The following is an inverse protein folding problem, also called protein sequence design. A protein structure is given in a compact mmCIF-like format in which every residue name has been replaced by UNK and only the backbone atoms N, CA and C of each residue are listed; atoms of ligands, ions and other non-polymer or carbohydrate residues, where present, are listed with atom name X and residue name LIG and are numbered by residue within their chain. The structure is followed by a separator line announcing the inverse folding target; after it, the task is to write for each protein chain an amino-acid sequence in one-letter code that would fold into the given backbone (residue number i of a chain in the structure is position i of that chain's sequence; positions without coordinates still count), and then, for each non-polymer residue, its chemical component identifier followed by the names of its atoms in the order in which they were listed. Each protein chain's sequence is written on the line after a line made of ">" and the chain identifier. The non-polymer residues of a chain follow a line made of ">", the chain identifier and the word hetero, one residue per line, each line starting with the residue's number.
data_IF_214770044224
#
_entry.id   IF_214770044224
#
_cell.length_a   1.000
_cell.length_b   1.000
_cell.length_c   1.000
_cell.angle_alpha   90.00
_cell.angle_beta   90.00
_cell.angle_gamma   90.00
#
_symmetry.space_group_name_H-M   'P 1'
#
loop_
_entity.id
_entity.type
_entity.pdbx_description
1 polymer ?
#
# COMPACT_ATOMS: atom_id res chain seq x y z
N UNK A 1 -9.03 -46.18 -27.51
CA UNK A 1 -10.01 -44.57 -27.31
C UNK A 1 -9.28 -43.93 -25.86
N UNK A 2 -9.07 -43.19 -26.21
CA UNK A 2 -7.72 -42.53 -25.48
C UNK A 2 -8.71 -41.62 -24.46
N UNK A 3 -8.93 -41.93 -23.62
CA UNK A 3 -9.62 -40.73 -22.44
C UNK A 3 -8.79 -39.87 -22.36
N UNK A 4 -9.06 -38.47 -22.83
CA UNK A 4 -8.19 -37.13 -22.81
C UNK A 4 -9.01 -36.67 -21.00
N UNK A 5 -8.51 -37.17 -20.06
CA UNK A 5 -9.01 -36.33 -19.21
C UNK A 5 -8.32 -34.65 -19.30
N UNK A 6 -9.53 -33.51 -19.04
CA UNK A 6 -9.14 -32.59 -19.51
C UNK A 6 -8.11 -32.24 -18.27
N UNK A 7 -7.14 -31.76 -18.26
CA UNK A 7 -6.52 -30.75 -17.26
C UNK A 7 -6.95 -29.86 -16.98
N UNK A 8 -7.87 -29.79 -15.80
CA UNK A 8 -8.45 -28.89 -14.99
C UNK A 8 -7.22 -27.66 -15.18
N UNK A 9 -7.52 -26.49 -15.80
CA UNK A 9 -6.82 -25.32 -15.49
C UNK A 9 -6.55 -24.78 -13.98
N UNK A 10 -5.40 -24.20 -13.75
CA UNK A 10 -5.65 -23.68 -12.46
C UNK A 10 -6.38 -22.87 -12.36
N UNK A 11 -6.96 -22.01 -13.20
CA UNK A 11 -7.87 -20.67 -13.20
C UNK A 11 -9.42 -21.70 -13.14
N UNK A 12 -9.98 -22.79 -13.59
CA UNK A 12 -11.00 -23.31 -13.43
C UNK A 12 -11.04 -23.55 -11.93
N UNK A 13 -10.29 -24.57 -11.02
CA UNK A 13 -9.68 -24.68 -9.80
C UNK A 13 -10.26 -23.82 -9.00
N UNK A 14 -9.60 -22.36 -9.41
CA UNK A 14 -9.50 -21.55 -8.54
C UNK A 14 -10.82 -20.49 -8.44
N UNK A 15 -11.75 -20.99 -9.68
CA UNK A 15 -12.83 -20.43 -9.96
C UNK A 15 -14.39 -21.55 -9.39
N UNK A 16 -14.11 -22.85 -9.36
CA UNK A 16 -14.65 -23.69 -8.60
C UNK A 16 -14.64 -23.51 -6.99
N UNK A 17 -13.58 -23.19 -6.42
CA UNK A 17 -13.16 -23.05 -5.00
C UNK A 17 -14.01 -21.25 -5.13
N UNK A 18 -13.82 -20.59 -5.47
CA UNK A 18 -14.83 -19.03 -5.40
C UNK A 18 -15.91 -19.29 -5.13
N UNK A 19 -16.80 -20.39 -6.03
CA UNK A 19 -18.31 -20.24 -6.03
C UNK A 19 -18.41 -20.79 -4.45
N UNK A 20 -17.54 -22.14 -4.23
CA UNK A 20 -18.35 -23.00 -3.39
C UNK A 20 -17.55 -22.26 -1.91
N UNK A 21 -16.91 -20.80 -1.91
CA UNK A 21 -16.95 -19.96 -1.04
C UNK A 21 -17.98 -19.31 -0.82
N UNK A 22 -18.87 -18.84 -2.17
CA UNK A 22 -20.02 -18.10 -2.45
C UNK A 22 -21.27 -18.65 -1.24
N UNK A 23 -21.42 -19.58 -2.16
CA UNK A 23 -22.47 -20.71 -1.61
C UNK A 23 -21.98 -21.08 0.05
N UNK A 24 -20.87 -21.25 0.45
CA UNK A 24 -20.85 -21.30 2.15
C UNK A 24 -21.27 -20.32 2.75
N UNK A 25 -20.87 -18.79 2.06
CA UNK A 25 -21.53 -17.63 2.86
C UNK A 25 -22.89 -17.19 2.68
N UNK A 26 -23.46 -17.69 1.10
CA UNK A 26 -25.32 -17.69 1.56
C UNK A 26 -25.76 -19.02 2.06
N UNK A 27 -25.21 -19.97 2.40
CA UNK A 27 -25.50 -20.76 3.46
C UNK A 27 -25.73 -20.61 4.90
N UNK A 28 -24.71 -19.30 5.40
CA UNK A 28 -24.55 -19.02 6.50
C UNK A 28 -25.35 -17.63 6.77
N UNK A 29 -26.73 -17.87 5.78
CA UNK A 29 -27.10 -15.97 5.54
C UNK A 29 -26.93 -14.85 5.26
N UNK A 30 -25.51 -14.82 4.67
CA UNK A 30 -25.20 -13.72 3.95
C UNK A 30 -25.73 -13.51 2.45
N UNK A 31 -26.61 -12.71 1.73
CA UNK A 31 -27.31 -12.90 0.66
C UNK A 31 -26.08 -12.49 -0.40
N UNK A 32 -25.10 -13.16 -0.38
CA UNK A 32 -23.98 -13.02 -2.02
C UNK A 32 -24.63 -12.60 -3.34
N UNK A 33 -25.49 -13.28 -3.59
CA UNK A 33 -26.25 -12.87 -5.11
C UNK A 33 -26.57 -11.87 -5.15
N UNK A 34 -26.77 -10.61 -4.08
CA UNK A 34 -27.11 -9.56 -4.37
C UNK A 34 -25.76 -8.33 -5.12
N UNK A 35 -25.06 -8.95 -5.13
CA UNK A 35 -23.76 -8.30 -5.39
C UNK A 35 -22.79 -9.02 -6.47
N UNK A 36 -23.31 -10.59 -6.38
CA UNK A 36 -22.22 -11.51 -7.55
C UNK A 36 -23.36 -10.97 -9.12
N UNK A 37 -25.05 -11.12 -8.99
CA UNK A 37 -25.52 -11.57 -9.70
C UNK A 37 -25.96 -10.14 -10.78
N UNK A 38 -25.82 -9.30 -10.17
CA UNK A 38 -25.66 -8.27 -11.52
C UNK A 38 -24.76 -7.97 -11.90
N UNK A 39 -23.35 -8.16 -11.55
CA UNK A 39 -22.03 -8.21 -12.09
C UNK A 39 -22.50 -9.35 -13.18
N UNK A 40 -22.54 -10.69 -12.77
CA UNK A 40 -22.15 -11.33 -13.95
C UNK A 40 -23.34 -11.25 -14.98
N UNK A 41 -24.32 -10.75 -14.51
CA UNK A 41 -25.50 -10.24 -15.65
C UNK A 41 -24.94 -9.07 -16.80
N UNK A 42 -23.75 -8.29 -16.29
CA UNK A 42 -23.01 -7.43 -17.03
C UNK A 42 -22.37 -8.16 -18.29
N UNK A 43 -21.93 -8.97 -17.66
CA UNK A 43 -20.69 -10.35 -18.59
C UNK A 43 -19.62 -10.01 -18.24
N UNK A 44 -19.60 -9.71 -16.43
CA UNK A 44 -17.70 -9.46 -15.78
C UNK A 44 -18.28 -10.58 -14.89
N UNK A 45 -17.20 -12.06 -15.30
CA UNK A 45 -16.82 -12.45 -14.18
C UNK A 45 -16.63 -12.20 -12.47
N UNK A 46 -17.26 -12.24 -11.56
CA UNK A 46 -17.33 -12.08 -10.23
C UNK A 46 -16.30 -12.15 -9.78
N UNK A 47 -15.45 -13.52 -9.63
CA UNK A 47 -13.65 -13.57 -9.25
C UNK A 47 -12.99 -12.40 -9.93
N UNK A 48 -12.75 -12.39 -10.68
CA UNK A 48 -11.60 -11.34 -11.39
C UNK A 48 -12.33 -9.84 -10.78
N UNK A 49 -13.33 -9.46 -10.91
CA UNK A 49 -13.66 -8.03 -10.15
C UNK A 49 -13.36 -8.34 -8.70
N UNK A 50 -13.60 -9.43 -8.11
CA UNK A 50 -13.33 -9.16 -6.92
C UNK A 50 -11.87 -9.11 -6.40
N UNK A 51 -10.79 -10.02 -6.88
CA UNK A 51 -9.44 -10.10 -6.66
C UNK A 51 -8.81 -8.41 -7.42
N UNK A 52 -9.67 -7.52 -8.40
CA UNK A 52 -9.30 -6.56 -8.47
C UNK A 52 -10.06 -5.70 -7.27
N UNK A 53 -10.75 -5.86 -6.75
CA UNK A 53 -11.26 -5.03 -5.32
C UNK A 53 -10.14 -5.03 -4.29
N UNK A 54 -9.90 -6.72 -3.93
CA UNK A 54 -8.95 -6.61 -3.35
C UNK A 54 -7.76 -5.89 -3.91
N UNK A 55 -7.22 -5.64 -4.90
CA UNK A 55 -5.84 -5.58 -4.97
C UNK A 55 -6.00 -4.00 -4.65
N UNK A 56 -6.81 -3.06 -4.78
CA UNK A 56 -7.40 -1.72 -5.00
C UNK A 56 -7.07 -1.15 -3.56
N UNK A 57 -7.84 -2.06 -2.51
CA UNK A 57 -8.12 -2.09 -0.92
C UNK A 57 -6.21 -2.02 -0.39
N UNK A 58 -6.04 -2.98 -1.02
CA UNK A 58 -4.53 -3.13 -0.33
C UNK A 58 -3.23 -2.01 -0.70
N UNK A 59 -4.01 -1.72 -2.16
CA UNK A 59 -3.42 -0.67 -3.05
C UNK A 59 -3.31 1.10 -1.98
N UNK A 60 -4.85 1.15 -1.76
CA UNK A 60 -5.63 2.47 -0.82
C UNK A 60 -4.69 1.90 0.52
N UNK A 61 -4.42 1.01 1.35
CA UNK A 61 -4.08 0.54 2.42
C UNK A 61 -2.79 0.89 2.21
N UNK A 62 -2.14 0.78 1.22
CA UNK A 62 -0.85 0.75 1.57
C UNK A 62 0.05 2.10 1.04
N UNK A 63 -1.18 2.92 0.64
CA UNK A 63 -1.13 4.79 -0.05
C UNK A 63 -1.13 5.06 1.03
N UNK A 64 -2.00 4.48 2.58
CA UNK A 64 -2.28 5.35 3.58
C UNK A 64 -1.36 5.20 4.76
N UNK A 65 -0.51 4.17 4.64
CA UNK A 65 1.09 3.66 5.61
C UNK A 65 1.56 4.31 5.35
N UNK A 66 2.29 3.64 3.66
CA UNK A 66 3.03 4.68 3.17
C UNK A 66 3.69 5.67 2.31
N UNK A 67 2.07 5.66 1.93
CA UNK A 67 2.12 6.89 0.82
C UNK A 67 2.36 8.67 0.87
N UNK A 68 2.64 8.63 2.36
CA UNK A 68 2.63 10.25 2.88
C UNK A 68 4.02 10.67 3.69
N UNK A 69 5.03 10.05 3.22
CA UNK A 69 6.23 10.68 4.19
C UNK A 69 6.65 12.31 3.31
N UNK A 70 6.20 13.48 4.23
CA UNK A 70 6.57 14.75 3.64
C UNK A 70 7.94 14.22 4.26
N UNK A 71 8.80 14.65 3.24
CA UNK A 71 10.26 14.65 3.66
C UNK A 71 10.53 16.14 3.52
N UNK A 72 9.97 16.85 4.59
CA UNK A 72 10.47 18.30 5.34
C UNK A 72 12.03 18.71 4.86
N UNK A 73 12.35 18.97 4.10
CA UNK A 73 14.09 19.88 4.13
C UNK A 73 14.19 20.84 5.61
N UNK A 74 14.78 20.86 6.25
CA UNK A 74 15.34 21.55 6.66
C UNK A 74 17.02 21.96 6.34
N UNK A 75 17.14 23.61 6.32
CA UNK A 75 18.04 23.44 6.10
C UNK A 75 18.83 25.24 7.27
N UNK A 76 19.92 24.79 7.86
CA UNK A 76 20.28 26.03 8.95
C UNK A 76 21.67 26.65 8.78
N UNK A 77 21.86 27.65 8.73
CA UNK A 77 22.74 28.51 8.23
C UNK A 77 23.71 28.78 9.65
N UNK A 78 24.58 28.80 9.72
CA UNK A 78 25.58 29.39 11.46
C UNK A 78 26.32 30.58 11.13
N UNK A 79 25.88 31.52 11.38
CA UNK A 79 26.53 32.94 11.09
C UNK A 79 27.37 33.56 12.87
N UNK A 80 28.41 33.81 12.62
CA UNK A 80 29.25 34.88 13.90
C UNK A 80 29.70 36.43 12.94
N UNK A 81 28.06 36.90 13.83
CA UNK A 81 28.16 38.54 13.16
C UNK A 81 27.74 38.02 11.19
N UNK A 82 28.55 38.17 10.30
CA UNK A 82 28.28 38.16 9.39
C UNK A 82 29.05 37.30 8.26
N UNK A 83 29.65 36.54 8.94
CA UNK A 83 30.88 35.27 8.54
C UNK A 83 30.25 33.47 9.11
N UNK A 84 30.11 33.43 7.93
CA UNK A 84 29.79 31.66 8.06
C UNK A 84 30.74 31.01 9.38
N UNK A 85 29.94 30.51 9.94
CA UNK A 85 30.92 29.52 11.27
C UNK A 85 30.90 28.28 10.49
N UNK A 86 32.33 28.12 10.27
CA UNK A 86 32.74 26.01 10.52
C UNK A 86 32.81 25.35 11.61
N UNK A 87 32.63 24.11 11.36
CA UNK A 87 32.62 23.44 12.76
C UNK A 87 31.89 23.47 13.63
N UNK A 88 30.42 24.24 13.82
CA UNK A 88 29.95 24.79 14.86
C UNK A 88 28.56 23.28 14.49
N UNK A 89 28.73 22.48 15.89
CA UNK A 89 27.74 21.59 16.33
C UNK A 89 26.54 21.97 16.90
N UNK A 90 25.49 21.31 15.33
CA UNK A 90 24.15 21.51 15.23
C UNK A 90 22.95 20.36 15.68
N UNK A 91 22.80 20.99 16.58
CA UNK A 91 21.26 19.71 16.92
C UNK A 91 20.12 19.80 17.03
N UNK A 92 19.50 19.03 16.01
CA UNK A 92 18.31 19.29 15.38
C UNK A 92 17.42 18.34 16.63
N UNK A 93 15.97 19.10 17.88
CA UNK A 93 15.32 18.43 18.58
C UNK A 93 13.66 18.31 17.90
N UNK A 94 12.80 17.17 18.18
CA UNK A 94 11.64 17.43 18.09
C UNK A 94 11.27 16.78 19.23
N UNK A 95 10.57 17.79 20.07
CA UNK A 95 9.88 17.32 21.68
C UNK A 95 11.67 17.48 22.15
N UNK A 96 11.92 15.97 22.58
CA UNK A 96 12.58 15.73 23.93
C UNK A 96 13.01 14.52 23.29
N UNK A 97 13.35 14.67 21.95
CA UNK A 97 13.98 13.18 21.23
C UNK A 97 15.23 14.21 20.09
N UNK A 98 15.99 13.75 20.25
CA UNK A 98 16.90 13.81 19.49
C UNK A 98 16.85 13.77 17.64
N UNK A 99 16.77 14.51 16.84
CA UNK A 99 16.51 13.87 15.13
C UNK A 99 17.69 13.84 14.26
N UNK A 100 18.64 14.84 14.74
CA UNK A 100 19.95 15.19 13.95
C UNK A 100 21.13 15.96 14.68
N UNK A 101 21.77 15.98 14.25
CA UNK A 101 23.33 16.04 14.78
C UNK A 101 24.59 16.24 13.98
N UNK A 102 24.61 17.29 13.43
CA UNK A 102 26.05 17.49 12.24
C UNK A 102 26.59 19.06 13.01
N UNK A 103 28.06 19.08 11.90
CA UNK A 103 28.78 19.97 11.71
C UNK A 103 28.40 21.41 10.40
N UNK A 104 28.69 21.68 10.75
CA UNK A 104 28.92 22.82 9.81
C UNK A 104 29.64 22.76 8.99
N UNK A 105 29.47 23.25 7.49
CA UNK A 105 30.72 22.96 6.44
C UNK A 105 31.14 24.55 6.21
N UNK A 106 32.37 24.74 5.45
CA UNK A 106 32.99 26.32 5.06
C UNK A 106 32.19 27.21 4.66
N UNK A 107 30.87 26.86 4.62
CA UNK A 107 29.49 27.79 3.86
C UNK A 107 28.74 28.19 5.07
N UNK A 108 28.81 27.73 6.40
CA UNK A 108 28.12 27.30 7.37
C UNK A 108 26.74 26.97 7.66
N UNK A 109 26.64 26.27 6.61
CA UNK A 109 25.66 25.71 6.20
C UNK A 109 25.41 24.19 6.64
N UNK A 110 24.42 23.77 7.10
CA UNK A 110 23.82 22.41 7.36
C UNK A 110 23.02 21.67 6.57
#
# INVERSE_FOLDING_TARGET
>A
MGDSVPRQGVYERLEDSWYSFLESLEGRGVPVHVVVEPLEMRGVPSLPAFLALIVLLAAASAFLFFGAQETIGLSVKVLSGNEPVEGATVRVWSGNQLVAEDLTGGEGFL
#
